data_IF_120256797346
#
_entry.id   IF_120256797346
#
_cell.length_a   1.000
_cell.length_b   1.000
_cell.length_c   1.000
_cell.angle_alpha   90.00
_cell.angle_beta   90.00
_cell.angle_gamma   90.00
#
_symmetry.space_group_name_H-M   'P 1'
#
loop_
_entity.id
_entity.type
_entity.pdbx_description
1 polymer ?
#
# COMPACT_ATOMS: atom_id res chain seq x y z
N UNK A 1 -17.31 8.56 3.88
CA UNK A 1 -17.46 7.49 4.48
C UNK A 1 -16.43 6.22 4.44
N UNK A 2 -15.86 6.13 5.42
CA UNK A 2 -15.01 4.87 5.82
C UNK A 2 -15.78 3.87 5.28
N UNK A 3 -14.72 3.04 4.18
CA UNK A 3 -15.34 1.98 3.67
C UNK A 3 -15.70 0.58 5.24
N UNK A 4 -14.30 0.56 5.98
CA UNK A 4 -14.22 -0.55 7.32
C UNK A 4 -14.76 -0.28 8.58
N UNK A 5 -15.62 0.72 8.61
CA UNK A 5 -15.65 1.66 10.09
C UNK A 5 -16.71 0.22 10.70
N UNK A 6 -17.25 -0.83 10.26
CA UNK A 6 -17.65 -1.89 11.13
C UNK A 6 -17.09 -3.25 10.78
N UNK A 7 -15.39 -3.22 10.17
CA UNK A 7 -15.71 -4.86 9.78
C UNK A 7 -14.48 -5.21 10.64
N UNK A 8 -13.53 -4.81 11.15
CA UNK A 8 -13.01 -5.20 12.51
C UNK A 8 -13.18 -5.57 13.17
N UNK A 9 -13.88 -6.71 13.75
CA UNK A 9 -14.13 -6.95 15.77
C UNK A 9 -14.56 -5.78 16.48
N UNK A 10 -14.49 -4.87 16.23
CA UNK A 10 -14.83 -4.18 17.66
C UNK A 10 -13.95 -3.63 18.20
N UNK A 11 -12.83 -4.20 18.05
CA UNK A 11 -11.62 -4.02 19.42
C UNK A 11 -10.71 -3.36 18.72
N UNK A 12 -10.36 -3.27 17.39
CA UNK A 12 -9.29 -2.57 16.65
C UNK A 12 -9.30 -1.36 15.81
N UNK A 13 -9.33 -0.20 16.41
CA UNK A 13 -9.06 1.05 15.62
C UNK A 13 -8.30 1.35 14.09
N UNK A 14 -9.20 2.26 13.13
CA UNK A 14 -8.43 1.85 11.93
C UNK A 14 -6.87 2.43 11.63
N UNK A 15 -7.08 3.54 13.10
CA UNK A 15 -5.51 3.95 13.47
C UNK A 15 -4.30 2.66 13.80
N UNK A 16 -4.64 1.57 14.29
CA UNK A 16 -4.15 0.70 14.75
C UNK A 16 -3.72 -0.25 13.83
N UNK A 17 -5.04 -0.05 13.23
CA UNK A 17 -4.84 -1.40 11.69
C UNK A 17 -3.72 -0.64 10.74
N UNK A 18 -3.85 0.46 10.96
CA UNK A 18 -2.76 1.60 9.43
C UNK A 18 -0.97 1.30 10.26
N UNK A 19 -1.00 1.51 11.93
CA UNK A 19 0.06 0.85 12.62
C UNK A 19 0.51 -0.48 12.27
N UNK A 20 -0.13 -1.46 12.33
CA UNK A 20 0.26 -2.70 12.02
C UNK A 20 0.48 -3.24 10.66
N UNK A 21 -0.14 -2.49 9.53
CA UNK A 21 0.39 -2.42 7.86
C UNK A 21 1.39 -2.06 7.86
N UNK A 22 1.90 -0.82 8.90
CA UNK A 22 3.23 -0.46 8.13
C UNK A 22 4.54 -1.32 8.94
N UNK A 23 4.11 -1.83 10.40
CA UNK A 23 4.98 -2.78 10.85
C UNK A 23 5.30 -4.00 9.87
N UNK A 24 4.11 -4.28 9.46
CA UNK A 24 4.37 -5.90 8.43
C UNK A 24 5.13 -5.36 7.09
N UNK A 25 4.94 -4.37 6.37
CA UNK A 25 5.49 -4.14 5.32
C UNK A 25 7.07 -3.64 5.77
N UNK A 26 7.28 -3.05 6.73
CA UNK A 26 8.40 -2.60 7.51
C UNK A 26 9.42 -4.36 7.72
N UNK A 27 8.73 -5.36 8.12
CA UNK A 27 9.18 -6.22 8.69
C UNK A 27 9.70 -7.20 7.21
N UNK A 28 8.56 -6.89 5.90
CA UNK A 28 9.14 -7.55 4.00
C UNK A 28 10.39 -6.69 4.30
N UNK A 29 10.46 -5.31 4.36
CA UNK A 29 11.94 -4.74 3.70
C UNK A 29 13.38 -5.18 4.59
N UNK A 30 13.09 -5.53 5.83
CA UNK A 30 14.24 -5.96 6.64
C UNK A 30 14.08 -7.41 5.73
N UNK A 31 13.41 -8.08 5.67
CA UNK A 31 14.05 -9.47 5.06
C UNK A 31 14.50 -9.51 3.95
N UNK A 32 13.86 -8.60 3.38
CA UNK A 32 14.65 -8.03 1.65
C UNK A 32 15.79 -7.72 1.76
N UNK A 33 16.50 -6.68 2.82
CA UNK A 33 17.90 -6.42 3.27
C UNK A 33 18.45 -7.30 3.22
N UNK A 34 17.61 -8.49 4.11
CA UNK A 34 18.89 -9.61 4.56
C UNK A 34 18.79 -10.51 3.73
N UNK A 35 18.08 -11.02 2.41
CA UNK A 35 18.18 -11.99 1.57
C UNK A 35 19.87 -10.88 0.47
N UNK A 36 19.40 -9.92 0.03
CA UNK A 36 20.39 -8.89 -0.61
C UNK A 36 22.11 -8.88 -0.29
N UNK A 37 21.81 -8.59 1.41
CA UNK A 37 23.22 -8.63 2.42
C UNK A 37 24.00 -10.38 1.92
N UNK A 38 23.12 -11.54 2.38
CA UNK A 38 23.36 -12.81 2.25
C UNK A 38 23.72 -12.86 0.74
N UNK A 39 23.16 -12.76 -0.54
CA UNK A 39 23.58 -13.10 -1.65
C UNK A 39 25.01 -12.58 -1.77
N UNK A 40 25.42 -11.22 -1.20
CA UNK A 40 26.75 -10.42 -1.44
C UNK A 40 27.56 -11.30 -1.07
N UNK A 41 27.68 -11.44 0.44
CA UNK A 41 28.12 -12.81 1.59
C UNK A 41 28.65 -13.95 0.71
N UNK A 42 27.20 -14.51 0.25
CA UNK A 42 27.76 -16.35 -0.55
C UNK A 42 28.51 -15.69 -2.06
N UNK A 43 28.41 -14.57 -2.26
CA UNK A 43 28.92 -14.31 -4.10
C UNK A 43 30.75 -13.66 -3.97
N UNK A 44 30.83 -13.86 -2.37
CA UNK A 44 31.94 -13.38 -1.91
C UNK A 44 32.47 -11.79 -1.66
N UNK A 45 31.41 -11.28 -1.57
CA UNK A 45 31.76 -9.68 -1.46
C UNK A 45 31.67 -8.59 -3.01
N UNK A 46 31.16 -9.47 -3.84
CA UNK A 46 30.74 -9.34 -5.30
C UNK A 46 29.18 -8.48 -5.04
N UNK A 47 28.99 -7.24 -5.02
CA UNK A 47 27.68 -6.86 -4.88
C UNK A 47 26.80 -6.60 -6.58
N UNK A 48 26.52 -7.44 -6.80
CA UNK A 48 25.55 -7.22 -8.53
C UNK A 48 25.56 -5.76 -8.40
N UNK A 49 24.55 -5.21 -9.15
CA UNK A 49 23.96 -4.39 -9.64
C UNK A 49 22.70 -4.11 -9.26
N UNK A 50 22.21 -5.21 -9.30
CA UNK A 50 20.83 -5.60 -8.65
C UNK A 50 20.49 -6.07 -7.49
N UNK A 51 21.46 -6.08 -6.81
CA UNK A 51 21.53 -5.89 -4.97
C UNK A 51 21.93 -4.75 -4.91
N UNK A 52 22.74 -3.75 -5.06
CA UNK A 52 22.95 -2.40 -4.68
C UNK A 52 21.16 -1.98 -5.06
N UNK A 53 20.48 -1.98 -6.33
CA UNK A 53 19.54 -1.47 -6.23
C UNK A 53 18.35 -1.82 -5.66
N UNK A 54 18.46 -2.91 -4.98
CA UNK A 54 17.12 -3.51 -4.37
C UNK A 54 17.23 -3.18 -3.15
N UNK A 55 18.88 -3.31 -2.61
CA UNK A 55 19.06 -2.68 -1.10
C UNK A 55 18.72 -0.92 -0.93
N UNK A 56 19.01 -0.28 -1.78
CA UNK A 56 18.35 1.15 -2.16
C UNK A 56 17.01 1.36 -2.16
N UNK A 57 16.15 0.34 -3.32
CA UNK A 57 14.78 0.40 -2.80
C UNK A 57 14.11 -0.22 -1.25
N UNK A 58 14.69 -1.22 -0.76
CA UNK A 58 14.51 -1.78 0.46
C UNK A 58 14.31 -0.47 1.51
N UNK A 59 15.61 -0.02 1.53
CA UNK A 59 16.00 1.19 2.35
C UNK A 59 15.10 2.51 2.12
N UNK A 60 14.59 2.54 0.98
CA UNK A 60 13.55 4.16 0.73
C UNK A 60 12.53 3.17 1.28
N UNK A 61 12.11 1.97 1.14
CA UNK A 61 10.87 1.32 1.96
C UNK A 61 10.46 1.61 2.83
N UNK A 62 12.14 1.54 3.73
CA UNK A 62 11.93 1.34 5.41
C UNK A 62 11.42 2.96 5.74
N UNK A 63 12.22 3.75 5.03
CA UNK A 63 11.54 5.32 5.62
C UNK A 63 10.11 5.89 5.17
N UNK A 64 9.70 5.59 4.00
CA UNK A 64 8.47 5.48 3.63
C UNK A 64 7.33 4.84 4.54
N UNK A 65 7.42 3.78 4.94
CA UNK A 65 6.99 3.30 6.21
C UNK A 65 6.60 3.57 7.61
N UNK A 66 7.96 4.10 7.82
CA UNK A 66 8.03 5.10 9.06
C UNK A 66 7.61 6.30 9.07
N UNK A 67 7.72 7.34 7.86
CA UNK A 67 6.65 7.82 7.39
C UNK A 67 5.21 8.11 7.70
N UNK A 68 4.45 7.29 7.33
CA UNK A 68 3.63 6.67 7.48
C UNK A 68 3.01 6.62 9.17
N UNK A 69 3.85 5.87 9.93
CA UNK A 69 3.53 5.34 11.25
C UNK A 69 3.59 6.69 11.90
N UNK A 70 4.71 7.99 11.87
CA UNK A 70 4.83 9.13 11.75
C UNK A 70 3.34 9.84 11.98
N UNK A 71 3.12 9.93 10.22
CA UNK A 71 2.04 10.32 9.61
C UNK A 71 0.04 9.98 10.60
N UNK A 72 0.64 8.74 10.53
CA UNK A 72 -0.59 7.99 11.42
C UNK A 72 -0.50 9.18 12.91
N UNK A 73 0.12 8.72 13.41
CA UNK A 73 0.75 9.31 15.18
C UNK A 73 0.28 10.56 15.15
N UNK A 74 0.72 11.44 14.45
CA UNK A 74 0.56 12.98 14.06
C UNK A 74 -0.80 13.50 13.58
N UNK A 75 -1.50 12.38 12.99
CA UNK A 75 -3.08 12.84 12.40
C UNK A 75 -2.71 14.00 10.78
N UNK A 76 -1.33 13.59 10.47
CA UNK A 76 -0.85 14.26 8.89
C UNK A 76 -1.64 13.35 7.81
N UNK A 77 -2.68 14.07 7.17
CA UNK A 77 -3.55 13.72 6.19
C UNK A 77 -2.87 13.40 5.03
N UNK A 78 -1.87 14.02 4.84
CA UNK A 78 -0.92 14.50 3.54
C UNK A 78 0.13 13.84 3.40
N UNK A 79 0.81 12.79 4.61
CA UNK A 79 2.06 11.95 4.85
C UNK A 79 1.30 10.60 4.38
N UNK A 80 -0.18 10.83 4.85
CA UNK A 80 -0.63 9.13 4.96
C UNK A 80 -1.09 9.17 3.22
N UNK A 81 -1.46 9.94 3.02
CA UNK A 81 -2.02 10.16 1.51
C UNK A 81 -0.65 9.73 0.74
N UNK A 82 0.50 9.85 0.71
CA UNK A 82 1.29 9.90 -0.28
C UNK A 82 2.86 8.61 0.08
N UNK A 83 2.25 8.40 1.19
CA UNK A 83 2.17 6.15 0.99
C UNK A 83 1.78 5.53 0.46
N UNK A 84 -0.05 5.56 0.36
CA UNK A 84 -0.36 4.99 -0.51
C UNK A 84 -0.27 5.31 -2.02
N UNK A 85 0.17 6.38 -2.49
CA UNK A 85 0.26 6.99 -3.85
C UNK A 85 1.56 6.45 -3.98
N UNK A 86 2.60 6.17 -3.38
CA UNK A 86 4.03 5.40 -3.44
C UNK A 86 3.61 4.10 -3.66
N UNK A 87 3.32 3.23 -2.59
CA UNK A 87 2.59 2.01 -2.83
C UNK A 87 1.97 1.29 -4.18
N UNK A 88 1.16 2.10 -4.35
CA UNK A 88 0.42 1.87 -5.59
C UNK A 88 1.35 2.13 -6.69
N UNK A 89 1.99 3.10 -6.92
CA UNK A 89 2.91 2.77 -8.06
C UNK A 89 4.10 1.93 -8.14
N UNK A 90 4.65 1.52 -6.34
CA UNK A 90 5.34 0.57 -6.69
C UNK A 90 5.08 -0.72 -7.12
N UNK A 91 4.36 -0.84 -6.69
CA UNK A 91 3.02 -2.48 -6.88
C UNK A 91 2.99 -2.42 -8.12
N UNK A 92 2.53 -1.46 -8.70
CA UNK A 92 2.42 -1.56 -10.26
C UNK A 92 3.90 -1.90 -11.10
N UNK A 93 4.49 -0.92 -10.82
CA UNK A 93 6.00 -0.93 -10.87
C UNK A 93 6.49 -2.19 -11.06
N UNK A 94 5.96 -3.13 -9.82
CA UNK A 94 6.98 -4.78 -9.26
C UNK A 94 5.84 -5.37 -10.54
N UNK A 95 4.85 -5.60 -10.47
CA UNK A 95 3.79 -6.09 -11.62
C UNK A 95 4.57 -6.02 -12.42
N UNK A 96 4.29 -5.05 -13.64
CA UNK A 96 5.06 -4.94 -14.89
C UNK A 96 6.13 -5.47 -15.00
N UNK A 97 7.07 -5.77 -13.63
CA UNK A 97 8.54 -6.37 -13.83
C UNK A 97 8.37 -7.77 -14.05
N UNK A 98 7.38 -8.32 -13.20
CA UNK A 98 7.07 -9.68 -13.08
C UNK A 98 6.59 -10.36 -14.23
N UNK A 99 5.65 -9.48 -15.04
CA UNK A 99 4.94 -9.52 -16.05
C UNK A 99 6.60 -10.02 -16.96
N UNK A 100 6.93 -8.89 -17.63
CA UNK A 100 8.46 -9.18 -18.54
C UNK A 100 9.39 -10.03 -17.71
N UNK A 101 10.03 -10.23 -17.06
CA UNK A 101 10.62 -11.27 -16.25
C UNK A 101 9.93 -13.21 -16.73
N UNK A 102 8.51 -13.16 -16.54
CA UNK A 102 7.85 -13.90 -17.25
C UNK A 102 7.53 -14.56 -18.16
N UNK A 103 7.55 -13.42 -19.26
CA UNK A 103 7.15 -13.14 -20.85
C UNK A 103 9.17 -13.96 -21.56
N UNK A 104 9.82 -13.62 -20.45
CA UNK A 104 11.49 -13.44 -20.74
C UNK A 104 11.61 -14.81 -20.96
N UNK A 105 11.12 -15.53 -19.65
CA UNK A 105 11.42 -16.97 -19.14
C UNK A 105 10.68 -17.70 -20.41
N UNK A 106 9.71 -17.55 -20.81
CA UNK A 106 8.84 -18.03 -21.67
C UNK A 106 9.81 -18.87 -22.67
N UNK A 107 9.97 -17.35 -23.60
CA UNK A 107 10.74 -17.66 -24.52
C UNK A 107 11.56 -18.17 -24.79
N UNK A 108 12.54 -18.14 -23.48
CA UNK A 108 13.55 -19.02 -23.26
C UNK A 108 13.50 -20.59 -23.04
N UNK A 109 12.23 -21.03 -22.73
CA UNK A 109 11.71 -22.32 -22.41
C UNK A 109 10.94 -22.80 -23.72
N UNK A 110 10.77 -21.66 -24.54
CA UNK A 110 10.50 -22.11 -25.94
C UNK A 110 11.20 -22.51 -27.03
N UNK A 111 12.96 -21.66 -27.08
CA UNK A 111 13.78 -21.87 -27.81
C UNK A 111 14.45 -23.25 -27.33
N UNK A 112 14.90 -23.47 -25.97
CA UNK A 112 15.32 -24.55 -25.43
C UNK A 112 14.44 -26.10 -25.52
N UNK A 113 13.23 -25.81 -26.03
CA UNK A 113 12.29 -26.97 -25.95
C UNK A 113 13.04 -28.44 -27.03
N UNK A 114 13.64 -28.10 -27.85
CA UNK A 114 13.86 -28.76 -29.57
C UNK A 114 14.61 -29.94 -29.12
N UNK A 115 15.40 -29.77 -27.74
CA UNK A 115 15.83 -31.36 -27.58
C UNK A 115 14.94 -32.03 -26.25
N UNK A 116 14.84 -33.33 -27.20
CA UNK A 116 13.58 -34.40 -26.31
C UNK A 116 14.18 -34.70 -25.28
N UNK A 117 15.24 -34.38 -24.82
CA UNK A 117 15.23 -34.78 -23.26
C UNK A 117 15.67 -34.20 -22.05
N UNK A 118 16.11 -32.82 -22.47
CA UNK A 118 16.80 -31.87 -21.55
C UNK A 118 15.21 -31.14 -21.69
N UNK A 119 14.79 -30.79 -21.91
CA UNK A 119 13.45 -29.53 -22.13
C UNK A 119 12.31 -30.70 -21.81
N UNK A 120 12.19 -31.88 -21.68
CA UNK A 120 11.31 -32.25 -20.96
C UNK A 120 11.39 -31.96 -19.31
N UNK A 121 12.79 -32.01 -18.75
CA UNK A 121 12.70 -31.55 -17.12
C UNK A 121 12.66 -30.33 -16.71
N UNK A 122 13.25 -29.41 -17.81
CA UNK A 122 13.69 -28.17 -17.31
C UNK A 122 11.76 -27.54 -17.39
N UNK A 123 10.81 -27.56 -18.30
CA UNK A 123 9.69 -27.29 -18.19
C UNK A 123 9.35 -28.61 -17.25
N UNK A 124 9.32 -29.50 -16.55
CA UNK A 124 8.88 -30.06 -15.09
C UNK A 124 9.15 -29.46 -14.19
N UNK A 125 10.20 -28.62 -14.14
CA UNK A 125 10.67 -28.24 -12.96
C UNK A 125 9.94 -26.27 -13.34
N UNK A 126 10.51 -26.19 -14.38
CA UNK A 126 10.41 -24.40 -14.10
C UNK A 126 8.80 -23.77 -14.36
N UNK A 127 7.91 -25.12 -14.75
CA UNK A 127 6.24 -24.44 -14.98
C UNK A 127 5.37 -24.33 -13.61
N UNK A 128 5.84 -25.38 -12.32
CA UNK A 128 5.52 -25.51 -11.23
C UNK A 128 6.65 -24.38 -10.20
N UNK A 129 7.79 -23.70 -10.53
CA UNK A 129 8.21 -22.94 -10.02
C UNK A 129 7.46 -21.51 -10.50
N UNK A 130 7.37 -21.57 -11.63
CA UNK A 130 7.14 -19.90 -12.30
C UNK A 130 5.37 -19.86 -11.36
N UNK A 131 4.48 -21.00 -11.69
CA UNK A 131 3.29 -20.95 -10.80
C UNK A 131 3.53 -20.76 -9.39
N UNK A 132 4.74 -20.98 -8.66
CA UNK A 132 4.75 -20.67 -7.35
C UNK A 132 5.24 -19.19 -6.81
N UNK A 133 5.78 -18.92 -7.59
CA UNK A 133 6.15 -17.40 -7.61
C UNK A 133 5.00 -16.32 -8.01
N UNK A 134 4.03 -16.53 -8.95
CA UNK A 134 2.76 -16.10 -9.27
C UNK A 134 1.75 -16.05 -8.17
N UNK A 135 1.72 -17.22 -7.21
CA UNK A 135 1.24 -17.43 -6.10
C UNK A 135 1.35 -16.49 -5.23
N UNK A 136 2.71 -16.49 -4.68
CA UNK A 136 3.34 -15.86 -3.53
C UNK A 136 3.03 -14.18 -3.91
N UNK A 137 3.26 -14.10 -5.16
CA UNK A 137 2.94 -12.92 -5.56
C UNK A 137 1.43 -12.48 -5.80
N UNK A 138 0.54 -12.75 -5.81
CA UNK A 138 -0.88 -12.87 -6.06
C UNK A 138 -1.20 -12.77 -4.02
N UNK A 139 -0.79 -13.23 -3.38
CA UNK A 139 -0.98 -12.75 -2.27
C UNK A 139 -0.38 -11.39 -1.32
N UNK A 140 0.55 -11.39 -1.98
CA UNK A 140 1.47 -10.28 -1.17
C UNK A 140 0.70 -9.25 -1.72
N UNK A 141 -0.36 -9.35 -3.51
CA UNK A 141 -0.87 -8.32 -3.83
C UNK A 141 -2.20 -8.35 -3.47
N UNK A 142 -2.87 -9.17 -2.94
CA UNK A 142 -3.78 -8.86 -2.26
C UNK A 142 -3.60 -8.31 -0.57
N UNK A 143 -2.49 -8.59 0.04
CA UNK A 143 -2.06 -7.83 1.19
C UNK A 143 -1.80 -6.31 0.89
N UNK A 144 -0.76 -5.97 -0.05
CA UNK A 144 -0.87 -4.89 -0.44
C UNK A 144 -2.19 -3.84 -0.70
N UNK A 145 -3.37 -4.79 -1.51
CA UNK A 145 -4.69 -3.97 -1.77
C UNK A 145 -5.32 -3.66 0.09
N UNK A 146 -5.53 -4.79 0.52
CA UNK A 146 -6.01 -4.46 2.02
C UNK A 146 -4.90 -3.48 2.88
N UNK A 147 -4.11 -3.46 2.51
CA UNK A 147 -3.65 -2.61 3.49
C UNK A 147 -3.69 -1.20 2.70
N UNK A 148 -3.89 -0.90 1.43
CA UNK A 148 -3.57 0.67 0.96
C UNK A 148 -5.49 0.97 1.13
N UNK A 149 -6.44 -0.16 1.30
CA UNK A 149 -7.40 0.18 1.86
C UNK A 149 -7.64 0.85 3.19
N UNK A 150 -6.89 -0.25 3.90
CA UNK A 150 -6.88 0.27 5.30
C UNK A 150 -5.98 1.59 5.86
N UNK A 151 -5.32 2.13 5.27
CA UNK A 151 -4.80 3.84 5.18
C UNK A 151 -5.67 4.61 4.65
N UNK A 152 -6.48 3.99 3.40
CA UNK A 152 -6.99 5.29 2.95
C UNK A 152 -8.11 5.47 3.44
N UNK A 153 -8.91 4.43 4.27
CA UNK A 153 -10.07 4.39 5.25
C UNK A 153 -9.17 5.54 6.30
N UNK A 154 -8.60 5.26 6.71
CA UNK A 154 -7.29 6.23 8.10
C UNK A 154 -7.68 7.54 7.64
N UNK A 155 -7.65 7.54 6.13
CA UNK A 155 -6.89 9.17 5.61
C UNK A 155 -8.13 9.70 5.57
N UNK A 156 -9.54 9.12 4.91
CA UNK A 156 -11.07 9.55 4.67
C UNK A 156 -11.68 9.78 6.42
N UNK A 157 -11.17 8.90 7.31
CA UNK A 157 -11.44 9.42 8.85
C UNK A 157 -10.79 10.58 9.33
N UNK A 158 -9.34 10.83 8.92
CA UNK A 158 -8.73 12.48 9.04
C UNK A 158 -9.53 13.48 8.20
N UNK A 159 -9.49 13.13 7.32
CA UNK A 159 -10.29 14.19 6.29
C UNK A 159 -11.68 15.19 6.60
N UNK A 160 -12.42 13.92 7.23
CA UNK A 160 -13.91 14.38 7.60
C UNK A 160 -13.83 14.23 8.75
N UNK A 161 -13.07 14.54 9.61
CA UNK A 161 -12.78 14.91 10.93
C UNK A 161 -13.85 14.00 12.24
N UNK A 162 -13.57 13.27 11.37
CA UNK A 162 -14.18 12.04 12.44
C UNK A 162 -13.13 11.83 13.56
N UNK A 163 -13.40 12.19 14.75
CA UNK A 163 -12.50 11.16 15.92
C UNK A 163 -13.21 10.22 16.16
N UNK A 164 -12.00 9.17 16.40
CA UNK A 164 -11.89 8.10 17.31
C UNK A 164 -12.91 7.82 18.01
N UNK A 165 -14.17 8.04 18.55
CA UNK A 165 -15.04 8.01 19.39
C UNK A 165 -16.98 7.86 19.23
N UNK A 166 -17.17 8.07 18.12
CA UNK A 166 -18.57 7.84 17.66
C UNK A 166 -19.14 9.27 17.24
N UNK A 167 -18.41 10.33 17.97
CA UNK A 167 -19.11 11.70 17.36
C UNK A 167 -18.52 12.38 15.98
N UNK A 168 -19.69 12.05 15.25
CA UNK A 168 -19.69 12.81 13.93
C UNK A 168 -19.26 14.18 14.33
N UNK A 169 -18.59 14.91 14.72
CA UNK A 169 -18.48 16.55 14.43
C UNK A 169 -18.81 16.71 13.14
N UNK A 170 -20.08 16.69 13.67
CA UNK A 170 -20.96 17.68 12.74
C UNK A 170 -19.99 19.13 12.51
N UNK A 171 -19.54 19.58 11.16
CA UNK A 171 -19.36 20.47 11.02
C UNK A 171 -20.78 21.17 11.25
N UNK A 172 -21.16 22.34 12.19
CA UNK A 172 -22.28 23.33 12.17
C UNK A 172 -21.97 23.78 11.01
N UNK A 173 -22.24 24.00 9.68
CA UNK A 173 -22.47 24.62 9.00
C UNK A 173 -23.24 26.14 10.09
N UNK A 174 -22.69 27.04 10.14
CA UNK A 174 -23.02 28.39 11.12
C UNK A 174 -24.01 28.46 10.04
N UNK A 175 -25.71 28.43 10.38
CA UNK A 175 -26.60 28.73 9.50
C UNK A 175 -26.93 30.25 9.81
N UNK A 176 -26.54 31.16 9.10
CA UNK A 176 -26.23 32.51 9.34
C UNK A 176 -27.98 32.98 10.00
N UNK A 177 -27.68 33.47 10.73
CA UNK A 177 -28.79 34.28 10.95
C UNK A 177 -29.54 34.34 10.42
N UNK A 178 -31.56 34.24 10.21
CA UNK A 178 -31.92 34.66 9.18
C UNK A 178 -32.35 35.88 9.57
N UNK A 179 -32.45 37.14 8.73
CA UNK A 179 -32.53 38.38 8.60
C UNK A 179 -34.04 38.67 8.88
N UNK A 180 -33.27 39.75 10.28
CA UNK A 180 -34.49 40.41 10.70
C UNK A 180 -35.22 40.76 10.49
N UNK A 181 -36.50 41.52 10.53
CA UNK A 181 -37.82 41.87 10.30
C UNK A 181 -37.22 43.28 10.18
N UNK A 182 -37.18 44.41 8.94
CA UNK A 182 -36.79 45.63 8.46
C UNK A 182 -37.99 46.35 9.20
N UNK A 183 -37.93 47.14 10.08
CA UNK A 183 -38.63 48.05 10.83
C UNK A 183 -39.09 49.21 9.83
N UNK A 184 -40.43 49.55 9.72
CA UNK A 184 -41.06 50.15 8.69
C UNK A 184 -41.81 49.74 7.33
N UNK A 185 -43.32 49.18 7.86
CA UNK A 185 -44.51 49.06 7.20
C UNK A 185 -45.39 50.30 7.75
N UNK A 186 -45.15 51.26 7.83
CA UNK A 186 -46.33 52.26 8.32
C UNK A 186 -47.56 51.68 7.82
N UNK A 187 -48.37 51.34 8.44
CA UNK A 187 -49.92 51.13 7.93
C UNK A 187 -50.33 53.17 7.88
N UNK A 188 -50.61 53.58 6.82
CA UNK A 188 -51.95 54.55 6.75
C UNK A 188 -52.98 53.85 5.80
N UNK A 189 -53.76 53.77 6.81
CA UNK A 189 -55.83 53.74 6.98
C UNK A 189 -56.59 55.34 7.21
N UNK A 190 -57.24 55.66 6.06
CA UNK A 190 -57.89 56.94 5.88
C UNK A 190 -59.23 56.38 6.94
#
# INVERSE_FOLDING_TARGET
MAILQNSCCGCCTVRTGSIVVANIWMIMQFAGIGTAIKDIIDAGGAASTTDIVNLAIYSVGIIIDTLLIYGVVKKLKELVLSWVIFSVACTAAALGVNLYVTIVILQVLQVTGDDDAGSALVQAILVPYLAGVWVVWGIVFIITVYGCLVVYSHYQNLRDGVEEGGQQVMVMTVQAPPPGPVPGAAVQSF
#
